data_IF_850038992451
#
_entry.id   IF_850038992451
#
_cell.length_a   1.000
_cell.length_b   1.000
_cell.length_c   1.000
_cell.angle_alpha   90.00
_cell.angle_beta   90.00
_cell.angle_gamma   90.00
#
_symmetry.space_group_name_H-M   'P 1'
#
loop_
_entity.id
_entity.type
_entity.pdbx_description
1 polymer ?
#
# COMPACT_ATOMS: atom_id res chain seq x y z
N UNK A 1 24.65 -21.35 -5.95
CA UNK A 1 23.98 -19.88 -5.23
C UNK A 1 25.92 -20.06 -5.37
N UNK A 2 26.54 -18.63 -5.36
CA UNK A 2 28.00 -18.39 -5.27
C UNK A 2 27.85 -17.30 -3.91
N UNK A 3 28.46 -17.76 -2.98
CA UNK A 3 28.74 -17.23 -1.56
C UNK A 3 29.54 -16.19 -1.28
N UNK A 4 29.95 -15.44 -1.19
CA UNK A 4 31.21 -14.87 -0.67
C UNK A 4 31.58 -14.43 0.50
N UNK A 5 32.41 -14.38 1.24
CA UNK A 5 32.92 -14.25 2.22
C UNK A 5 33.83 -12.83 2.51
N UNK A 6 33.25 -11.93 2.84
CA UNK A 6 33.67 -10.72 3.09
C UNK A 6 33.86 -10.11 4.64
N UNK A 7 35.11 -9.27 5.14
CA UNK A 7 34.82 -8.74 6.29
C UNK A 7 34.70 -6.97 5.90
N UNK A 8 33.54 -6.91 6.42
CA UNK A 8 33.16 -4.89 5.95
C UNK A 8 33.25 -4.27 7.36
N UNK A 9 33.87 -3.10 7.10
CA UNK A 9 34.16 -2.50 8.17
C UNK A 9 32.56 -1.29 8.08
N UNK A 10 31.93 -1.07 9.30
CA UNK A 10 30.48 -0.21 8.83
C UNK A 10 31.18 0.82 10.10
N UNK A 11 30.54 1.74 9.50
CA UNK A 11 30.23 2.62 10.59
C UNK A 11 29.14 2.97 11.52
N UNK A 12 29.59 3.79 12.46
CA UNK A 12 28.39 3.36 13.68
C UNK A 12 26.84 3.87 13.38
N UNK A 13 26.59 4.02 12.21
CA UNK A 13 25.45 4.92 12.21
C UNK A 13 24.28 3.70 11.32
N UNK A 14 25.57 2.83 10.58
CA UNK A 14 25.07 1.48 9.42
C UNK A 14 25.05 0.83 10.58
N UNK A 15 25.49 0.73 11.37
CA UNK A 15 26.02 -0.54 12.62
C UNK A 15 24.82 0.32 13.23
N UNK A 16 24.06 1.15 13.94
CA UNK A 16 22.34 1.30 14.70
C UNK A 16 21.78 0.41 13.96
N UNK A 17 21.41 1.46 12.59
CA UNK A 17 20.67 0.74 11.27
C UNK A 17 20.07 -0.69 11.48
N UNK A 18 21.20 -1.55 11.31
CA UNK A 18 21.51 -3.01 11.28
C UNK A 18 20.80 -3.15 12.38
N UNK A 19 21.38 -3.08 13.53
CA UNK A 19 21.16 -3.88 14.75
C UNK A 19 19.66 -3.70 15.32
N UNK A 20 19.36 -2.27 14.92
CA UNK A 20 17.72 -1.93 15.11
C UNK A 20 16.45 -3.14 13.91
N UNK A 21 17.29 -3.06 13.10
CA UNK A 21 16.46 -3.82 11.76
C UNK A 21 16.45 -5.38 11.84
N UNK A 22 17.75 -5.90 12.59
CA UNK A 22 17.21 -7.17 13.31
C UNK A 22 16.42 -7.08 14.56
N UNK A 23 16.49 -6.67 15.32
CA UNK A 23 15.65 -6.26 16.43
C UNK A 23 13.80 -6.61 15.89
N UNK A 24 14.03 -5.76 15.08
CA UNK A 24 12.61 -5.58 14.64
C UNK A 24 12.15 -7.03 13.89
N UNK A 25 13.05 -7.69 13.48
CA UNK A 25 12.55 -8.61 12.48
C UNK A 25 12.80 -10.18 12.77
N UNK A 26 13.56 -10.23 13.98
CA UNK A 26 14.32 -11.47 14.54
C UNK A 26 15.44 -12.52 13.36
N UNK A 27 16.03 -11.67 12.63
CA UNK A 27 17.14 -11.70 11.63
C UNK A 27 18.40 -11.94 11.68
N UNK A 28 18.80 -12.39 11.36
CA UNK A 28 20.68 -12.57 11.67
C UNK A 28 21.01 -11.36 10.89
N UNK A 29 22.13 -11.11 11.09
CA UNK A 29 23.03 -10.20 10.74
C UNK A 29 23.17 -10.12 9.22
N UNK A 30 23.84 -11.27 8.89
CA UNK A 30 23.84 -11.59 6.93
C UNK A 30 22.59 -11.19 6.53
N UNK A 31 21.56 -11.92 7.11
CA UNK A 31 20.13 -11.26 6.22
C UNK A 31 20.14 -10.27 6.09
N UNK A 32 20.04 -9.44 7.30
CA UNK A 32 19.87 -7.91 7.16
C UNK A 32 20.65 -7.26 6.67
N UNK A 33 22.19 -7.99 6.60
CA UNK A 33 22.82 -7.07 5.74
C UNK A 33 22.87 -6.86 4.32
N UNK A 34 22.49 -8.40 3.85
CA UNK A 34 22.71 -8.39 2.19
C UNK A 34 21.34 -7.77 1.84
N UNK A 35 20.01 -8.29 2.68
CA UNK A 35 18.72 -7.76 1.91
C UNK A 35 18.65 -5.99 2.08
N UNK A 36 19.57 -5.38 2.91
CA UNK A 36 19.70 -3.95 3.22
C UNK A 36 20.67 -3.38 2.23
N UNK A 37 21.66 -4.19 1.45
CA UNK A 37 22.48 -3.98 -0.01
C UNK A 37 21.26 -4.30 -1.03
N UNK A 38 21.07 -5.47 -1.02
CA UNK A 38 20.00 -5.25 -2.24
C UNK A 38 18.69 -4.60 -2.48
N UNK A 39 17.86 -4.04 -0.93
CA UNK A 39 17.45 -2.92 -1.56
C UNK A 39 17.65 -1.94 -1.75
N UNK A 40 18.81 -1.51 -1.60
CA UNK A 40 19.75 0.13 -1.60
C UNK A 40 20.17 -0.30 -3.10
N UNK A 41 20.60 -1.21 -3.79
CA UNK A 41 21.11 -1.02 -5.28
C UNK A 41 20.04 -1.17 -5.92
N UNK A 42 18.64 -2.07 -5.85
CA UNK A 42 17.57 -1.88 -6.51
C UNK A 42 16.86 -0.73 -6.05
N UNK A 43 16.81 0.18 -5.27
CA UNK A 43 16.08 1.45 -4.96
C UNK A 43 16.51 2.36 -6.15
N UNK A 44 17.42 2.41 -6.73
CA UNK A 44 18.49 2.83 -7.84
C UNK A 44 17.49 2.55 -9.44
N UNK A 45 16.87 1.40 -9.38
CA UNK A 45 16.04 1.44 -10.65
C UNK A 45 14.39 2.05 -10.19
N UNK A 46 14.26 2.97 -10.73
CA UNK A 46 13.69 4.27 -10.58
C UNK A 46 12.18 2.77 -10.55
N UNK A 47 11.13 3.33 -9.64
CA UNK A 47 9.80 2.88 -9.19
C UNK A 47 9.44 3.56 -10.69
N UNK A 48 8.38 2.80 -11.81
CA UNK A 48 7.66 3.06 -12.45
C UNK A 48 6.77 4.14 -11.72
N UNK A 49 6.56 5.28 -12.00
CA UNK A 49 5.38 5.60 -11.72
C UNK A 49 3.99 5.69 -11.71
N UNK A 50 3.67 5.28 -10.57
CA UNK A 50 2.28 4.84 -10.46
C UNK A 50 0.98 5.74 -11.41
N UNK A 51 0.77 4.59 -12.42
CA UNK A 51 -0.27 5.62 -13.62
C UNK A 51 -1.40 4.64 -13.39
N UNK A 52 -2.80 5.42 -13.03
CA UNK A 52 -3.86 4.96 -13.09
C UNK A 52 -4.29 4.44 -14.45
N UNK A 53 -4.93 3.10 -14.58
CA UNK A 53 -5.58 2.59 -15.73
C UNK A 53 -7.03 2.76 -15.73
N UNK A 54 -7.72 4.14 -16.26
CA UNK A 54 -8.88 3.96 -16.18
C UNK A 54 -9.65 2.57 -16.81
N UNK A 55 -10.79 2.45 -16.23
CA UNK A 55 -11.79 1.17 -17.04
C UNK A 55 -13.54 1.76 -17.33
N UNK A 56 -14.00 1.37 -18.19
CA UNK A 56 -15.12 1.65 -18.75
C UNK A 56 -16.20 1.26 -17.15
N UNK A 57 -16.43 2.01 -15.99
CA UNK A 57 -17.24 1.71 -14.89
C UNK A 57 -18.68 1.67 -15.39
N UNK A 58 -18.85 2.07 -16.32
CA UNK A 58 -20.60 2.50 -16.47
C UNK A 58 -21.32 3.12 -15.52
N UNK A 59 -20.08 3.92 -14.93
CA UNK A 59 -21.17 5.22 -13.70
C UNK A 59 -22.19 5.91 -14.28
N UNK A 60 -22.86 6.34 -13.96
CA UNK A 60 -24.50 7.26 -14.17
C UNK A 60 -23.39 8.70 -13.40
N UNK A 61 -23.81 9.82 -14.66
CA UNK A 61 -23.73 11.26 -13.92
C UNK A 61 -24.54 11.60 -12.86
N UNK A 62 -23.73 12.73 -11.74
CA UNK A 62 -24.68 12.59 -10.84
C UNK A 62 -24.76 11.63 -10.01
N UNK A 63 -24.58 10.35 -10.18
CA UNK A 63 -24.02 9.46 -8.50
C UNK A 63 -22.63 9.20 -8.32
N UNK A 64 -22.53 9.61 -7.34
CA UNK A 64 -21.17 9.38 -7.16
C UNK A 64 -21.14 7.70 -6.27
N UNK A 65 -20.26 6.93 -6.78
CA UNK A 65 -20.05 5.70 -6.89
C UNK A 65 -19.61 5.39 -5.39
N UNK A 66 -18.81 6.35 -4.84
CA UNK A 66 -18.38 6.32 -2.97
C UNK A 66 -19.33 6.28 -2.42
N UNK A 67 -20.65 6.48 -2.80
CA UNK A 67 -21.61 7.05 -1.90
C UNK A 67 -22.98 6.44 -2.09
N UNK A 68 -23.18 5.12 -2.74
CA UNK A 68 -24.35 4.56 -2.89
C UNK A 68 -25.22 4.10 -1.59
N UNK A 69 -24.40 4.25 -0.45
CA UNK A 69 -25.38 4.40 0.55
C UNK A 69 -26.40 5.30 1.03
N UNK A 70 -25.68 6.62 0.71
CA UNK A 70 -26.61 7.71 0.28
C UNK A 70 -28.26 7.73 -0.19
N UNK A 71 -27.65 7.42 -1.62
CA UNK A 71 -28.44 6.97 -2.58
C UNK A 71 -29.47 5.95 -2.23
N UNK A 72 -29.36 5.08 -1.29
CA UNK A 72 -30.29 3.86 -1.37
C UNK A 72 -31.41 4.53 0.69
N UNK A 73 -30.55 5.35 1.03
CA UNK A 73 -31.57 6.04 2.10
C UNK A 73 -32.30 6.99 1.58
N UNK A 74 -32.02 7.69 0.51
CA UNK A 74 -33.22 8.85 -0.49
C UNK A 74 -34.25 7.68 -0.95
N UNK A 75 -34.00 6.79 -1.61
CA UNK A 75 -34.92 6.32 -1.86
C UNK A 75 -36.24 5.73 -1.52
N UNK A 76 -34.87 5.28 -0.16
CA UNK A 76 -36.40 4.53 1.13
C UNK A 76 -36.99 5.11 1.49
N UNK A 77 -36.69 6.62 1.50
CA UNK A 77 -37.74 7.97 2.03
C UNK A 77 -38.81 8.44 0.84
N UNK A 78 -38.19 8.63 -0.35
CA UNK A 78 -39.32 8.82 -0.85
C UNK A 78 -40.43 7.84 -1.62
N UNK A 79 -40.30 6.25 -1.17
CA UNK A 79 -41.14 5.35 -1.22
C UNK A 79 -42.16 5.68 -0.04
N UNK A 80 -41.29 5.86 1.10
CA UNK A 80 -42.40 5.51 2.40
C UNK A 80 -43.40 7.19 2.31
N UNK A 81 -42.58 8.36 1.26
CA UNK A 81 -43.81 9.23 1.17
C UNK A 81 -45.02 8.97 0.60
N UNK A 82 -44.59 8.45 -0.80
CA UNK A 82 -45.04 7.91 -1.70
C UNK A 82 -46.61 6.78 -1.27
N UNK A 83 -46.27 5.99 -0.50
CA UNK A 83 -46.96 5.02 0.06
C UNK A 83 -47.81 5.71 1.52
N UNK A 84 -47.14 6.47 1.77
CA UNK A 84 -47.87 7.28 2.52
C UNK A 84 -49.17 8.25 1.97
N UNK A 85 -48.81 9.01 1.03
CA UNK A 85 -49.87 9.71 0.75
C UNK A 85 -50.84 8.63 -0.43
N UNK A 86 -50.94 7.80 -0.53
CA UNK A 86 -51.55 7.22 -1.24
C UNK A 86 -52.28 5.95 -0.36
N UNK A 87 -52.73 6.49 0.98
CA UNK A 87 -53.79 6.21 2.05
C UNK A 87 -54.49 7.27 2.45
#
# INVERSE_FOLDING_TARGET
>A
MSIMRTTVTLDPRSERLIRRAMERGGQSFKTVLNEAIQRGLEAGETEEPFTVQPRPMGLRTGIDPGRLNSLADKLETEAFVEQSSRT
#
